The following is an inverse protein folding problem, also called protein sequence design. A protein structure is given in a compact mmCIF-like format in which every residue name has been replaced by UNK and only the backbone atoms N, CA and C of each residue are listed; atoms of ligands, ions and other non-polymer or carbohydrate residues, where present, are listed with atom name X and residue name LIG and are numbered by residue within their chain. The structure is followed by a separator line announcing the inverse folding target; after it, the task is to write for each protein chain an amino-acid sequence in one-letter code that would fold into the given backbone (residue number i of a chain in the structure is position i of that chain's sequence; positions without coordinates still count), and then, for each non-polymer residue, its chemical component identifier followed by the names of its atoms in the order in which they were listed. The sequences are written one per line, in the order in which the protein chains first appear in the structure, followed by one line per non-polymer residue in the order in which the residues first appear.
data_IF_361683308223
#
_entry.id   IF_361683308223
#
_cell.length_a   1.000
_cell.length_b   1.000
_cell.length_c   1.000
_cell.angle_alpha   90.00
_cell.angle_beta   90.00
_cell.angle_gamma   90.00
#
_symmetry.space_group_name_H-M   'P 1'
#
loop_
_entity.id
_entity.type
_entity.pdbx_description
1 polymer ?
#
# COMPACT_ATOMS: atom_id res chain seq x y z
N UNK A 1 -38.62 -20.45 -5.45
CA UNK A 1 -38.76 -19.81 -3.62
C UNK A 1 -37.19 -19.49 -3.53
N UNK A 2 -37.64 -17.79 -3.75
CA UNK A 2 -36.22 -17.20 -3.07
C UNK A 2 -35.84 -17.12 -1.62
N UNK A 3 -34.74 -17.08 -1.40
CA UNK A 3 -34.26 -17.27 0.05
C UNK A 3 -33.96 -15.80 0.07
N UNK A 4 -34.58 -14.80 0.38
CA UNK A 4 -34.31 -13.71 1.10
C UNK A 4 -33.69 -13.57 2.33
N UNK A 5 -32.49 -13.75 2.31
CA UNK A 5 -31.62 -13.13 3.89
C UNK A 5 -31.82 -11.98 4.21
N UNK A 6 -32.68 -12.24 4.95
CA UNK A 6 -33.11 -10.59 6.28
C UNK A 6 -31.86 -10.47 6.93
N UNK A 7 -31.47 -9.57 7.06
CA UNK A 7 -30.72 -9.17 7.77
C UNK A 7 -31.05 -8.48 9.27
N UNK A 8 -30.64 -9.76 10.29
CA UNK A 8 -31.06 -9.54 11.67
C UNK A 8 -30.13 -8.74 12.33
N UNK A 9 -30.80 -7.31 12.76
CA UNK A 9 -30.18 -6.67 13.49
C UNK A 9 -29.96 -7.23 14.94
N UNK A 10 -28.68 -7.17 14.98
CA UNK A 10 -28.32 -7.50 17.00
C UNK A 10 -27.53 -6.53 17.06
N UNK A 11 -27.34 -6.09 18.09
CA UNK A 11 -26.37 -5.20 18.94
C UNK A 11 -25.38 -6.26 19.69
N UNK A 12 -24.18 -5.97 18.49
CA UNK A 12 -23.32 -6.52 19.04
C UNK A 12 -22.27 -5.58 18.79
N UNK A 13 -21.05 -5.42 19.68
CA UNK A 13 -20.56 -4.46 19.20
C UNK A 13 -19.87 -4.18 17.91
N UNK A 14 -19.71 -2.81 17.38
CA UNK A 14 -19.32 -2.95 16.10
C UNK A 14 -17.73 -3.71 15.54
N UNK A 15 -17.78 -4.85 15.56
CA UNK A 15 -16.77 -5.51 15.11
C UNK A 15 -16.27 -5.00 13.84
N UNK A 16 -15.50 -4.09 13.85
CA UNK A 16 -14.72 -3.63 12.39
C UNK A 16 -13.93 -4.71 11.87
N UNK A 17 -14.34 -5.37 10.71
CA UNK A 17 -13.96 -5.95 9.78
C UNK A 17 -12.68 -5.58 9.50
N UNK A 18 -11.72 -6.07 9.37
CA UNK A 18 -10.31 -6.21 8.83
C UNK A 18 -10.61 -5.58 7.20
N UNK A 19 -11.15 -6.47 6.49
CA UNK A 19 -11.18 -6.32 5.02
C UNK A 19 -12.16 -5.13 4.98
N UNK A 20 -13.25 -4.80 5.35
CA UNK A 20 -13.70 -3.08 5.24
C UNK A 20 -12.66 -1.97 5.76
N UNK A 21 -12.78 -2.09 7.08
CA UNK A 21 -11.64 -0.98 7.50
C UNK A 21 -10.54 -0.81 6.60
N UNK A 22 -9.59 -2.07 5.93
CA UNK A 22 -8.63 -1.83 4.93
C UNK A 22 -9.16 -1.19 3.47
N UNK A 23 -10.05 -1.93 3.22
CA UNK A 23 -10.83 -1.04 1.75
C UNK A 23 -11.13 0.43 2.25
N UNK A 24 -11.58 0.59 3.24
CA UNK A 24 -12.20 2.08 3.30
C UNK A 24 -11.06 3.67 3.39
N UNK A 25 -9.98 3.08 3.86
CA UNK A 25 -8.64 3.39 4.06
C UNK A 25 -8.03 3.67 3.16
N UNK A 26 -7.90 2.60 1.92
CA UNK A 26 -7.27 2.56 0.80
C UNK A 26 -7.94 3.64 -0.29
N UNK A 27 -9.13 3.05 -0.06
CA UNK A 27 -10.19 3.54 -1.51
C UNK A 27 -10.53 5.71 -0.78
N UNK A 28 -10.60 5.84 0.50
CA UNK A 28 -10.59 7.28 0.79
C UNK A 28 -9.21 7.95 1.25
N UNK A 29 -8.96 7.27 2.11
CA UNK A 29 -7.20 7.99 2.76
C UNK A 29 -6.23 7.92 1.64
N UNK A 30 -6.32 6.72 0.66
CA UNK A 30 -5.33 6.85 -0.25
C UNK A 30 -5.92 7.50 -1.46
N UNK A 31 -6.52 6.99 -2.42
CA UNK A 31 -6.85 7.21 -3.65
C UNK A 31 -7.52 7.95 -3.91
N UNK A 32 -8.62 8.67 -2.90
CA UNK A 32 -9.54 9.51 -3.03
C UNK A 32 -9.04 10.71 -2.85
N UNK A 33 -8.20 10.98 -1.45
CA UNK A 33 -7.24 11.78 -1.08
C UNK A 33 -6.03 12.16 -2.12
N UNK A 34 -5.79 11.70 -2.80
CA UNK A 34 -4.69 11.64 -4.13
C UNK A 34 -4.85 12.70 -5.41
N UNK A 35 -5.43 13.84 -4.71
CA UNK A 35 -6.14 14.92 -5.53
C UNK A 35 -5.66 16.18 -5.90
N UNK A 36 -4.28 16.61 -7.24
CA UNK A 36 -4.22 17.58 -7.25
C UNK A 36 -4.86 18.72 -7.23
N UNK A 37 -4.92 19.80 -7.04
CA UNK A 37 -5.80 20.79 -6.85
C UNK A 37 -5.78 21.39 -8.41
N UNK A 38 -4.25 20.90 -9.07
CA UNK A 38 -4.28 21.63 -10.49
C UNK A 38 -4.91 20.92 -11.43
N UNK A 39 -5.30 19.44 -11.05
CA UNK A 39 -5.19 18.56 -12.14
C UNK A 39 -6.46 18.58 -12.47
N UNK A 40 -6.47 19.19 -14.20
CA UNK A 40 -7.99 19.09 -14.91
C UNK A 40 -8.49 17.71 -14.93
N UNK A 41 -7.73 16.37 -15.00
CA UNK A 41 -7.83 15.25 -15.00
C UNK A 41 -8.56 14.36 -14.07
N UNK A 42 -9.37 13.83 -13.96
CA UNK A 42 -9.95 13.23 -12.70
C UNK A 42 -9.34 11.99 -12.50
N UNK A 43 -8.47 11.28 -13.24
CA UNK A 43 -7.86 9.90 -13.91
C UNK A 43 -6.48 9.78 -12.93
N UNK A 44 -6.10 9.09 -12.18
CA UNK A 44 -4.52 8.36 -12.07
C UNK A 44 -4.20 7.16 -12.26
N UNK A 45 -3.19 7.40 -12.49
CA UNK A 45 -2.25 6.01 -12.34
C UNK A 45 -1.97 5.29 -11.20
N UNK A 46 -2.27 4.16 -11.00
CA UNK A 46 -2.10 3.52 -9.76
C UNK A 46 -1.08 2.25 -9.80
N UNK A 47 0.74 2.64 -8.93
CA UNK A 47 1.41 1.91 -8.87
C UNK A 47 1.82 0.82 -8.17
N UNK A 48 1.82 -0.38 -7.69
CA UNK A 48 2.01 -1.14 -6.93
C UNK A 48 3.05 -2.03 -7.09
N UNK A 49 3.93 -2.62 -5.83
CA UNK A 49 4.59 -3.86 -5.86
C UNK A 49 3.95 -5.36 -5.58
N UNK A 50 4.70 -6.83 -5.40
CA UNK A 50 4.62 -7.37 -4.96
C UNK A 50 3.25 -7.46 -4.14
N UNK A 51 3.66 -7.13 -2.62
CA UNK A 51 3.28 -7.21 -1.80
C UNK A 51 1.65 -5.96 -1.65
N UNK A 52 1.96 -5.16 -1.96
CA UNK A 52 0.50 -4.02 -1.75
C UNK A 52 -0.28 -4.45 -2.81
N UNK A 53 0.27 -5.00 -3.77
CA UNK A 53 -0.47 -5.28 -5.04
C UNK A 53 -1.52 -6.87 -4.00
N UNK A 54 -1.30 -7.65 -3.25
CA UNK A 54 -2.01 -8.69 -2.61
C UNK A 54 -3.06 -7.80 -1.73
N UNK A 55 -2.19 -6.77 -0.87
CA UNK A 55 -2.94 -6.63 0.09
C UNK A 55 -4.24 -5.64 -0.45
N UNK A 56 -4.05 -4.36 -1.60
CA UNK A 56 -5.35 -4.07 -2.74
C UNK A 56 -6.69 -5.63 -3.08
N UNK A 57 -5.70 -6.36 -3.82
CA UNK A 57 -6.79 -7.84 -3.76
C UNK A 57 -7.06 -8.29 -2.83
N UNK A 58 -6.75 -8.32 -1.49
CA UNK A 58 -8.26 -8.82 -0.58
C UNK A 58 -9.07 -7.97 -0.06
N UNK A 59 -8.70 -6.82 -0.20
CA UNK A 59 -9.39 -5.81 0.21
C UNK A 59 -10.66 -4.96 -0.84
N UNK A 60 -10.03 -5.12 -2.12
CA UNK A 60 -10.64 -4.05 -2.92
C UNK A 60 -11.20 -4.72 -4.42
N UNK A 61 -12.65 -4.79 -5.00
CA UNK A 61 -12.58 -4.82 -6.31
C UNK A 61 -12.34 -4.22 -7.71
N UNK A 62 -11.83 -4.65 -8.59
CA UNK A 62 -11.63 -3.01 -9.52
C UNK A 62 -12.29 -2.27 -9.90
N UNK A 63 -13.05 -2.75 -9.71
CA UNK A 63 -14.73 -1.93 -10.10
C UNK A 63 -14.34 -0.46 -8.29
N UNK A 64 -14.00 -1.07 -7.72
CA UNK A 64 -13.89 -0.54 -6.87
C UNK A 64 -13.21 1.20 -6.92
N UNK A 65 -12.04 0.83 -7.30
CA UNK A 65 -10.88 1.07 -7.58
C UNK A 65 -10.80 2.51 -8.80
N UNK A 66 -11.18 1.71 -10.14
CA UNK A 66 -11.79 2.74 -10.92
C UNK A 66 -12.83 3.80 -11.07
N UNK A 67 -13.81 3.35 -9.70
CA UNK A 67 -14.68 4.41 -9.13
C UNK A 67 -14.12 5.37 -8.60
N UNK A 68 -13.06 5.37 -8.03
CA UNK A 68 -12.01 6.77 -7.17
C UNK A 68 -11.22 7.21 -8.28
N UNK A 69 -11.21 7.02 -9.60
CA UNK A 69 -10.78 7.78 -10.89
C UNK A 69 -9.35 6.93 -11.16
N UNK A 70 -9.31 5.88 -10.52
CA UNK A 70 -7.88 5.00 -11.24
C UNK A 70 -8.17 4.52 -12.27
N UNK A 71 -7.46 5.21 -13.25
CA UNK A 71 -7.74 4.77 -14.72
C UNK A 71 -6.94 3.55 -15.52
N UNK A 72 -5.60 3.41 -14.83
CA UNK A 72 -4.62 2.30 -15.15
C UNK A 72 -3.92 1.79 -13.56
N UNK A 73 -3.67 0.61 -13.65
CA UNK A 73 -3.04 -0.25 -12.75
C UNK A 73 -1.85 -0.82 -13.02
N UNK A 74 -0.08 -0.77 -12.66
CA UNK A 74 1.11 -1.11 -13.12
C UNK A 74 1.52 -1.91 -11.72
N UNK A 75 2.46 -2.64 -12.19
CA UNK A 75 3.26 -3.02 -11.76
C UNK A 75 4.59 -2.05 -11.56
N UNK A 76 5.21 -2.01 -10.50
CA UNK A 76 6.72 -0.97 -9.80
C UNK A 76 8.02 -1.66 -10.83
N UNK A 77 7.87 -2.54 -10.96
CA UNK A 77 9.10 -3.43 -11.30
C UNK A 77 9.20 -3.40 -12.99
N UNK A 78 7.67 -3.29 -13.43
CA UNK A 78 7.69 -3.70 -14.71
C UNK A 78 7.97 -2.22 -15.71
N UNK A 79 8.24 -2.50 -17.20
CA UNK A 79 8.70 -1.10 -18.09
C UNK A 79 6.97 -0.62 -18.17
N UNK A 80 7.22 0.47 -18.29
CA UNK A 80 5.68 1.20 -18.51
C UNK A 80 5.62 2.20 -18.97
N UNK A 81 4.92 2.53 -19.67
CA UNK A 81 4.88 3.77 -20.49
C UNK A 81 4.70 5.35 -20.02
N UNK A 82 5.59 6.30 -20.50
CA UNK A 82 5.50 7.61 -19.72
C UNK A 82 3.86 8.44 -20.23
N UNK A 83 3.77 8.89 -18.78
CA UNK A 83 1.99 9.57 -19.04
C UNK A 83 2.44 10.83 -17.96
N UNK A 84 3.02 12.08 -18.99
CA UNK A 84 3.42 12.91 -18.06
C UNK A 84 1.72 13.92 -17.96
N UNK A 85 1.38 13.91 -18.45
CA UNK A 85 -0.25 14.38 -18.55
C UNK A 85 -0.64 13.45 -16.92
N UNK A 86 -0.77 12.54 -16.76
CA UNK A 86 -1.06 12.01 -15.54
C UNK A 86 -0.60 12.47 -14.55
N UNK A 87 -1.74 12.45 -13.18
CA UNK A 87 -1.30 12.02 -11.65
C UNK A 87 -0.49 10.43 -11.04
N UNK A 88 -0.03 10.14 -10.81
CA UNK A 88 0.40 8.53 -10.21
C UNK A 88 0.68 8.69 -8.52
N UNK A 89 -0.43 7.35 -8.37
CA UNK A 89 -0.14 7.18 -6.91
C UNK A 89 0.69 5.88 -6.82
N UNK A 90 1.69 6.19 -5.89
CA UNK A 90 2.24 4.91 -5.42
C UNK A 90 2.02 4.53 -4.20
N UNK A 91 1.23 3.33 -4.10
CA UNK A 91 1.44 2.68 -2.89
C UNK A 91 2.30 0.95 -3.13
N UNK A 92 3.74 1.19 -2.02
CA UNK A 92 4.95 0.29 -2.22
C UNK A 92 5.62 0.54 -0.80
N UNK A 93 6.10 -0.81 -1.06
CA UNK A 93 7.01 -0.89 0.59
C UNK A 93 7.81 -0.18 0.70
N UNK A 94 8.70 0.16 2.11
CA UNK A 94 9.68 0.97 1.89
C UNK A 94 10.74 0.14 1.76
N UNK A 95 10.98 0.14 0.44
CA UNK A 95 12.09 -0.84 0.30
C UNK A 95 13.24 0.66 -0.72
N UNK A 96 14.71 -0.19 -0.48
CA UNK A 96 15.52 0.67 -1.59
C UNK A 96 15.23 0.34 -3.22
N UNK A 97 14.61 -0.66 -3.53
CA UNK A 97 14.38 -0.76 -5.11
C UNK A 97 13.18 -0.15 -5.10
N UNK A 98 12.21 -0.23 -4.35
CA UNK A 98 10.96 0.35 -4.84
C UNK A 98 10.91 2.28 -4.48
N UNK A 99 11.74 2.71 -3.59
CA UNK A 99 12.42 4.50 -3.54
C UNK A 99 13.54 4.51 -5.04
N UNK A 100 14.24 3.93 -5.37
CA UNK A 100 15.46 3.67 -6.36
C UNK A 100 14.32 3.93 -7.32
N UNK A 101 13.51 3.31 -8.08
CA UNK A 101 12.45 3.12 -9.18
C UNK A 101 11.62 4.41 -9.21
N UNK A 102 10.90 4.57 -8.11
CA UNK A 102 10.04 5.97 -7.96
C UNK A 102 11.00 7.04 -8.00
N UNK A 103 12.22 7.66 -7.53
CA UNK A 103 13.04 8.43 -7.88
C UNK A 103 13.43 8.49 -9.28
N UNK A 104 13.30 7.63 -9.72
CA UNK A 104 13.95 7.34 -11.49
C UNK A 104 12.65 7.65 -12.30
N UNK A 105 11.55 7.43 -12.02
CA UNK A 105 10.37 7.51 -12.87
C UNK A 105 10.38 9.42 -12.92
N UNK A 106 10.31 10.07 -10.88
CA UNK A 106 9.78 11.44 -11.29
C UNK A 106 11.51 12.76 -11.28
N UNK A 107 13.04 12.05 -11.78
CA UNK A 107 13.75 12.69 -11.40
C UNK A 107 14.07 12.84 -13.28
N UNK A 108 14.78 13.77 -13.40
CA UNK A 108 15.08 14.47 -15.38
C UNK A 108 14.34 15.72 -15.52
N UNK A 109 14.71 16.20 -16.64
CA UNK A 109 13.53 17.00 -17.48
C UNK A 109 12.13 16.74 -18.05
N UNK A 110 11.74 15.29 -18.23
CA UNK A 110 10.54 15.01 -18.42
C UNK A 110 10.17 13.51 -17.83
N UNK A 111 9.38 13.97 -16.64
CA UNK A 111 9.29 13.08 -15.97
C UNK A 111 8.19 12.00 -16.25
N UNK A 112 7.99 10.59 -16.07
CA UNK A 112 6.83 9.35 -16.34
C UNK A 112 5.51 10.43 -15.84
N UNK A 113 5.48 10.79 -14.96
CA UNK A 113 4.15 11.78 -14.57
C UNK A 113 4.55 12.70 -14.11
N UNK A 114 3.26 13.51 -14.11
CA UNK A 114 3.07 15.23 -13.44
C UNK A 114 3.21 15.47 -12.18
N UNK A 115 2.55 14.36 -10.92
CA UNK A 115 2.75 14.97 -9.87
C UNK A 115 2.46 13.51 -9.01
N UNK A 116 3.18 12.63 -7.93
CA UNK A 116 3.23 11.81 -7.29
C UNK A 116 2.84 11.96 -6.24
N UNK A 117 1.94 11.15 -5.94
CA UNK A 117 1.49 11.05 -4.89
C UNK A 117 1.74 9.39 -3.73
N UNK A 118 2.98 9.43 -2.80
CA UNK A 118 3.71 8.19 -2.60
C UNK A 118 2.84 7.75 -1.17
N UNK A 119 2.46 6.64 -0.95
CA UNK A 119 1.87 6.05 0.28
C UNK A 119 2.90 4.79 0.43
N UNK A 120 3.39 4.41 1.43
CA UNK A 120 4.01 2.96 2.33
C UNK A 120 3.64 2.79 2.28
N UNK A 121 3.29 1.42 2.29
CA UNK A 121 2.36 -0.16 3.33
C UNK A 121 2.66 -0.06 4.95
N UNK A 122 4.77 0.37 5.31
CA UNK A 122 5.15 -0.06 6.32
C UNK A 122 5.44 1.29 6.94
N UNK A 123 6.13 1.26 8.11
CA UNK A 123 6.95 2.53 8.50
C UNK A 123 8.07 2.69 7.51
N UNK A 124 8.38 4.39 7.60
CA UNK A 124 9.31 4.23 6.45
C UNK A 124 10.89 4.96 7.11
N UNK A 125 11.88 4.11 6.46
CA UNK A 125 13.23 4.26 7.73
C UNK A 125 13.13 6.18 7.79
N UNK A 126 13.87 6.28 8.41
CA UNK A 126 14.08 8.24 8.49
C UNK A 126 15.62 8.71 7.12
N UNK A 127 15.97 7.70 6.62
CA UNK A 127 17.31 8.06 5.71
C UNK A 127 16.48 8.24 4.65
N UNK A 128 15.22 7.39 3.83
CA UNK A 128 14.09 7.19 3.17
C UNK A 128 13.86 8.82 2.55
N UNK A 129 13.21 9.97 3.55
CA UNK A 129 12.95 10.44 3.87
C UNK A 129 13.97 11.76 3.47
N UNK A 130 15.03 11.79 3.76
CA UNK A 130 16.06 12.62 3.91
C UNK A 130 16.84 12.45 2.28
N UNK A 131 16.45 10.91 1.58
CA UNK A 131 16.96 10.73 0.07
C UNK A 131 16.79 11.38 -0.82
N UNK A 132 14.85 11.49 -0.35
CA UNK A 132 14.01 12.26 -1.46
C UNK A 132 14.20 13.88 -0.91
N UNK A 133 14.29 14.54 -0.03
CA UNK A 133 15.02 15.81 0.33
C UNK A 133 15.77 16.57 -0.54
N UNK A 134 16.35 15.73 -0.65
CA UNK A 134 18.16 15.73 -0.99
C UNK A 134 17.87 15.60 -2.80
N UNK A 135 16.94 15.69 -3.28
CA UNK A 135 16.74 15.20 -4.28
C UNK A 135 16.00 16.81 -4.75
N UNK A 136 16.40 17.67 -5.44
CA UNK A 136 15.64 18.85 -5.87
C UNK A 136 14.70 18.98 -6.84
N UNK A 137 14.83 17.89 -8.25
CA UNK A 137 14.14 17.76 -9.00
C UNK A 137 12.55 16.83 -8.80
N UNK A 138 12.81 15.67 -7.97
CA UNK A 138 11.64 15.19 -7.47
C UNK A 138 10.71 16.35 -6.79
N UNK A 139 11.32 16.79 -5.81
CA UNK A 139 10.40 17.43 -4.30
C UNK A 139 9.69 17.90 -4.64
N UNK A 140 9.30 19.29 -5.98
CA UNK A 140 8.48 19.78 -6.57
C UNK A 140 7.04 18.87 -7.28
N UNK A 141 7.56 17.52 -7.71
CA UNK A 141 6.61 16.64 -8.04
C UNK A 141 5.91 15.80 -7.34
N UNK A 142 6.40 15.94 -5.71
CA UNK A 142 5.66 15.40 -5.06
C UNK A 142 4.79 15.91 -4.17
N UNK A 143 3.35 15.49 -4.69
CA UNK A 143 1.21 15.44 -4.45
C UNK A 143 1.48 15.32 -2.55
N UNK A 144 2.46 14.63 -1.71
CA UNK A 144 1.97 13.81 -1.23
C UNK A 144 2.91 12.54 -0.97
N UNK A 145 3.14 12.46 0.50
CA UNK A 145 4.09 11.48 1.33
C UNK A 145 3.50 11.33 2.23
N UNK A 146 2.91 9.53 2.29
CA UNK A 146 2.43 9.56 3.74
C UNK A 146 2.51 7.96 3.83
N UNK A 147 2.33 7.78 5.21
CA UNK A 147 2.57 6.05 6.05
C UNK A 147 0.98 5.74 6.08
N UNK A 148 0.28 3.89 5.14
CA UNK A 148 -0.44 3.92 5.59
C UNK A 148 -0.69 2.87 6.57
N UNK A 149 0.35 2.19 7.07
CA UNK A 149 0.57 1.20 7.58
C UNK A 149 -0.53 -0.34 7.41
N UNK A 150 -0.71 -0.47 6.17
CA UNK A 150 -1.38 -1.33 5.59
C UNK A 150 -0.45 -2.39 5.15
N UNK A 151 -0.36 -3.34 5.63
CA UNK A 151 0.85 -4.25 5.32
C UNK A 151 0.62 -5.72 5.68
N UNK A 152 -0.84 -6.17 5.80
CA UNK A 152 -1.18 -7.53 6.02
C UNK A 152 -2.48 -7.65 4.93
N UNK A 153 -2.60 -8.80 5.15
CA UNK A 153 -3.90 -9.81 4.26
C UNK A 153 -5.53 -10.30 4.64
N UNK A 154 -6.17 -9.39 5.20
CA UNK A 154 -7.36 -9.72 5.29
C UNK A 154 -7.87 -11.00 4.81
N UNK A 155 -8.16 -12.36 5.22
CA UNK A 155 -9.12 -13.36 4.60
C UNK A 155 -10.31 -13.35 5.00
N UNK A 156 -10.61 -12.96 5.99
CA UNK A 156 -11.98 -13.29 6.53
C UNK A 156 -12.07 -11.56 7.36
N UNK A 157 -13.49 -11.75 8.11
CA UNK A 157 -13.52 -10.23 8.48
C UNK A 157 -12.96 -9.82 10.22
N UNK A 158 -12.54 -11.19 10.59
CA UNK A 158 -11.75 -11.47 11.89
C UNK A 158 -10.30 -12.33 11.69
N UNK A 159 -10.09 -12.83 10.11
CA UNK A 159 -8.81 -13.19 9.81
C UNK A 159 -7.86 -12.45 9.09
N UNK A 160 -6.92 -12.30 9.51
CA UNK A 160 -5.71 -12.28 8.15
C UNK A 160 -4.40 -12.96 8.62
N UNK A 161 -3.61 -12.74 7.71
CA UNK A 161 -2.47 -13.49 7.61
C UNK A 161 -1.52 -12.20 7.12
N UNK A 162 0.06 -12.77 7.64
CA UNK A 162 1.33 -11.78 6.88
C UNK A 162 1.91 -12.35 6.29
N UNK A 163 1.37 -13.33 5.08
CA UNK A 163 2.03 -14.09 3.97
C UNK A 163 3.33 -14.02 3.95
N UNK A 164 3.82 -15.31 4.42
CA UNK A 164 5.33 -15.86 5.14
C UNK A 164 5.64 -17.09 4.87
N UNK A 165 5.59 -17.24 3.37
CA UNK A 165 5.78 -18.92 2.92
C UNK A 165 6.35 -19.68 3.40
N UNK A 166 8.13 -18.98 4.07
CA UNK A 166 8.72 -19.81 4.35
C UNK A 166 9.24 -18.98 5.86
N UNK A 167 7.85 -19.01 6.79
CA UNK A 167 8.29 -19.02 8.20
C UNK A 167 8.29 -19.88 8.87
N UNK A 168 8.01 -21.40 8.65
CA UNK A 168 7.96 -22.39 9.11
C UNK A 168 9.41 -23.05 8.87
N UNK A 169 10.16 -23.46 7.58
CA UNK A 169 11.63 -23.68 7.84
C UNK A 169 12.40 -22.55 8.43
N UNK A 170 12.36 -20.99 8.05
CA UNK A 170 13.18 -19.59 8.58
C UNK A 170 12.90 -19.73 10.10
N UNK A 171 12.14 -20.12 10.87
CA UNK A 171 11.96 -19.77 12.06
C UNK A 171 12.24 -21.27 13.14
N UNK A 172 12.29 -22.19 12.58
CA UNK A 172 11.62 -23.86 13.09
C UNK A 172 12.82 -24.87 12.54
N UNK A 173 13.63 -24.25 11.42
CA UNK A 173 14.32 -25.30 10.84
C UNK A 173 15.60 -25.30 12.04
N UNK A 174 16.63 -26.61 11.42
CA UNK A 174 17.42 -27.06 12.44
C UNK A 174 18.70 -25.55 12.23
N UNK A 175 19.14 -25.19 13.39
CA UNK A 175 20.32 -23.78 13.33
C UNK A 175 19.38 -22.56 12.68
N UNK A 176 18.25 -22.69 12.72
CA UNK A 176 17.50 -21.06 11.76
C UNK A 176 17.66 -20.23 12.82
N UNK A 177 17.85 -19.92 14.02
CA UNK A 177 18.49 -19.01 15.25
C UNK A 177 19.58 -18.19 14.92
N UNK A 178 20.53 -19.15 13.98
CA UNK A 178 21.87 -18.50 13.41
C UNK A 178 22.00 -17.78 11.90
N UNK A 179 21.10 -18.05 11.44
CA UNK A 179 20.30 -17.41 10.01
C UNK A 179 20.56 -15.80 9.85
N UNK A 180 20.99 -15.14 9.06
CA UNK A 180 20.34 -13.84 9.04
C UNK A 180 18.81 -13.63 8.57
N UNK A 181 18.31 -14.76 8.04
CA UNK A 181 16.78 -15.07 7.47
C UNK A 181 15.48 -15.19 8.41
N UNK A 182 16.69 -15.81 9.73
CA UNK A 182 15.39 -15.35 11.16
C UNK A 182 15.43 -14.41 11.50
N UNK A 183 16.10 -13.09 11.71
CA UNK A 183 15.69 -12.00 12.05
C UNK A 183 14.86 -11.13 10.73
N UNK A 184 15.35 -11.48 9.75
CA UNK A 184 14.40 -10.74 8.79
C UNK A 184 13.16 -11.08 8.78
N UNK A 185 12.65 -12.36 8.65
CA UNK A 185 11.57 -13.32 9.20
C UNK A 185 10.28 -12.77 9.96
N UNK A 186 11.71 -12.53 11.35
CA UNK A 186 10.85 -12.00 12.30
C UNK A 186 10.38 -10.58 12.52
N UNK A 187 11.35 -9.84 11.81
CA UNK A 187 11.14 -8.28 12.00
C UNK A 187 10.19 -8.26 10.62
N UNK A 188 10.13 -8.54 9.67
CA UNK A 188 8.66 -8.29 9.08
C UNK A 188 7.49 -8.34 9.48
N UNK A 189 7.26 -10.16 9.88
CA UNK A 189 6.08 -10.83 10.97
C UNK A 189 5.60 -9.51 11.65
N UNK A 190 7.06 -9.24 12.89
CA UNK A 190 6.37 -8.03 13.24
C UNK A 190 5.99 -6.72 12.90
N UNK A 191 6.34 -6.24 11.98
CA UNK A 191 6.23 -5.20 11.20
C UNK A 191 4.37 -5.22 10.77
N UNK A 192 4.15 -6.14 10.20
CA UNK A 192 3.15 -6.60 9.60
C UNK A 192 2.23 -6.86 10.45
N UNK A 193 2.11 -7.49 11.19
CA UNK A 193 1.24 -7.53 12.84
C UNK A 193 0.93 -6.28 13.22
N UNK A 194 2.05 -5.37 13.62
CA UNK A 194 2.00 -3.79 14.07
C UNK A 194 1.20 -3.14 13.70
N UNK A 195 0.87 -3.32 12.03
CA UNK A 195 0.46 -2.30 10.74
C UNK A 195 -1.23 -2.98 10.83
N UNK A 196 -1.34 -3.99 11.57
CA UNK A 196 -2.94 -4.26 11.79
C UNK A 196 -3.18 -3.33 13.14
N UNK A 197 -2.69 -3.36 13.93
CA UNK A 197 -3.06 -2.48 15.20
C UNK A 197 -3.20 -1.02 14.95
N UNK A 198 -2.28 -0.40 13.95
CA UNK A 198 -2.07 1.00 13.66
C UNK A 198 -3.52 0.89 12.73
N UNK A 199 -3.98 -0.52 11.88
CA UNK A 199 -5.21 0.24 11.05
C UNK A 199 -6.20 0.30 12.09
N UNK A 200 -6.23 -0.61 12.93
CA UNK A 200 -8.16 -0.50 13.73
C UNK A 200 -7.69 0.41 14.56
N UNK A 201 -7.10 1.50 14.90
CA UNK A 201 -6.61 2.53 15.84
C UNK A 201 -6.87 1.91 17.03
N UNK A 202 -6.40 1.44 17.27
CA UNK A 202 -6.53 0.15 18.65
C UNK A 202 -5.38 1.00 19.54
N UNK A 203 -4.18 1.80 19.24
CA UNK A 203 -3.02 2.03 20.13
C UNK A 203 -2.91 3.73 20.32
N UNK A 204 -4.24 4.64 19.68
CA UNK A 204 -3.96 5.79 19.60
C UNK A 204 -4.19 6.54 21.38
#
# INVERSE_FOLDING_TARGET
MSVSDSETSSHGGEYKMFRQVTRDRLLYEMIKASHSKESRSMWKVLIMDRVTMKVISHSCKMADITDQGVSLVEQVFKRRQPMPGMDVVYFVQPTDENLALFMHDMTGRTPMYKKAFVYFSSPIPKDFIGRIKADTTVIPRIGGLSEMNLEYFPIENQVFVTDHERALEELYGDDADTTPEYDVCLREMAIRVATVFASLKELD
#
